data_IF_296550925012
#
_entry.id   IF_296550925012
#
_cell.length_a   1.000
_cell.length_b   1.000
_cell.length_c   1.000
_cell.angle_alpha   90.00
_cell.angle_beta   90.00
_cell.angle_gamma   90.00
#
_symmetry.space_group_name_H-M   'P 1'
#
loop_
_entity.id
_entity.type
_entity.pdbx_description
1 polymer ?
#
# COMPACT_ATOMS: atom_id res chain seq x y z
N UNK A 1 24.05 -10.32 -9.38
CA UNK A 1 22.93 -10.74 -8.38
C UNK A 1 21.48 -10.90 -7.93
N UNK A 2 20.75 -11.23 -8.63
CA UNK A 2 19.54 -10.65 -8.60
C UNK A 2 19.53 -11.41 -6.65
N UNK A 3 19.25 -10.03 -6.21
CA UNK A 3 18.61 -10.13 -4.57
C UNK A 3 17.36 -11.01 -4.55
N UNK A 4 17.55 -11.94 -3.67
CA UNK A 4 16.27 -12.36 -3.38
C UNK A 4 15.23 -11.52 -2.51
N UNK A 5 13.94 -10.75 -2.81
CA UNK A 5 13.09 -10.30 -2.30
C UNK A 5 12.67 -10.57 -0.94
N UNK A 6 12.17 -9.78 0.24
CA UNK A 6 11.71 -10.22 1.10
C UNK A 6 9.77 -10.51 0.73
N UNK A 7 9.51 -11.19 1.10
CA UNK A 7 8.21 -11.75 0.47
C UNK A 7 7.09 -11.93 1.36
N UNK A 8 6.12 -11.07 1.53
CA UNK A 8 4.91 -11.06 2.58
C UNK A 8 3.39 -11.76 1.80
N UNK A 9 3.21 -12.43 2.34
CA UNK A 9 1.90 -13.34 1.54
C UNK A 9 1.26 -14.03 2.96
N UNK A 10 0.42 -13.65 2.60
CA UNK A 10 -0.88 -13.81 4.03
C UNK A 10 -2.45 -13.96 3.26
N UNK A 11 -3.42 -14.72 3.57
CA UNK A 11 -4.64 -14.99 3.02
C UNK A 11 -5.32 -14.00 3.77
N UNK A 12 -6.14 -13.22 2.58
CA UNK A 12 -6.47 -11.79 2.96
C UNK A 12 -6.06 -10.68 2.60
N UNK A 13 -4.91 -11.21 1.95
CA UNK A 13 -4.42 -9.29 2.55
C UNK A 13 -3.38 -10.05 1.00
N UNK A 14 -2.85 -8.31 0.51
CA UNK A 14 -2.51 -7.96 -0.98
C UNK A 14 -1.05 -9.17 -0.50
N UNK A 15 -0.30 -9.77 -1.79
CA UNK A 15 1.36 -10.07 -1.51
C UNK A 15 2.05 -8.95 -2.07
N UNK A 16 2.80 -8.97 -1.17
CA UNK A 16 3.93 -7.72 -1.28
C UNK A 16 5.54 -8.61 -1.38
N UNK A 17 6.07 -7.79 -2.35
CA UNK A 17 7.65 -8.63 -2.65
C UNK A 17 8.50 -6.79 -2.30
N UNK A 18 9.17 -6.80 -1.23
CA UNK A 18 10.57 -6.04 -0.96
C UNK A 18 11.56 -6.08 -1.54
N UNK A 19 11.97 -5.22 -2.78
CA UNK A 19 13.76 -5.20 -3.11
C UNK A 19 14.32 -3.76 -2.44
N UNK A 20 15.10 -3.40 -2.87
CA UNK A 20 16.43 -2.71 -2.67
C UNK A 20 15.86 -1.12 -3.36
N UNK A 21 15.50 -1.68 -4.54
CA UNK A 21 14.85 0.01 -5.22
C UNK A 21 13.96 0.27 -5.96
N UNK A 22 13.04 -0.87 -5.04
CA UNK A 22 11.37 -0.85 -5.40
C UNK A 22 10.42 -1.86 -4.44
N UNK A 23 8.89 -2.01 -4.67
CA UNK A 23 8.30 -2.53 -3.66
C UNK A 23 7.05 -3.41 -5.54
N UNK A 24 7.07 -4.57 -5.47
CA UNK A 24 6.00 -5.53 -5.96
C UNK A 24 4.35 -5.61 -4.96
N UNK A 25 3.26 -5.31 -5.84
CA UNK A 25 1.94 -5.90 -4.78
C UNK A 25 1.45 -6.16 -5.74
N UNK A 26 0.52 -7.48 -5.59
CA UNK A 26 -0.41 -8.10 -6.16
C UNK A 26 -1.81 -8.13 -5.15
N UNK A 27 -3.14 -7.59 -5.69
CA UNK A 27 -3.92 -7.54 -5.05
C UNK A 27 -4.58 -8.89 -4.68
N UNK A 28 -5.62 -9.12 -4.01
CA UNK A 28 -6.08 -10.35 -3.30
C UNK A 28 -6.34 -10.92 -4.32
N UNK A 29 -7.62 -10.45 -5.27
CA UNK A 29 -8.09 -11.36 -6.46
C UNK A 29 -7.89 -10.79 -7.84
N UNK A 30 -6.46 -10.24 -7.71
CA UNK A 30 -5.80 -10.18 -8.88
C UNK A 30 -4.33 -11.08 -9.01
N UNK A 31 -4.14 -11.29 -10.54
CA UNK A 31 -3.01 -12.44 -10.86
C UNK A 31 -1.72 -11.36 -11.31
N UNK A 32 -1.80 -10.08 -11.46
CA UNK A 32 -0.46 -9.60 -11.75
C UNK A 32 -0.25 -8.55 -10.25
N UNK A 33 1.57 -8.57 -10.59
CA UNK A 33 2.14 -7.54 -9.61
C UNK A 33 2.07 -6.48 -10.37
N UNK A 34 1.60 -4.89 -9.87
CA UNK A 34 2.04 -4.09 -10.14
C UNK A 34 3.43 -3.69 -9.28
N UNK A 35 4.73 -3.22 -9.79
CA UNK A 35 5.73 -2.06 -9.62
C UNK A 35 5.77 -1.01 -9.32
N UNK A 36 6.51 -0.67 -7.86
CA UNK A 36 6.58 0.78 -7.76
C UNK A 36 7.94 1.25 -7.21
N UNK A 37 8.54 1.94 -7.49
CA UNK A 37 9.51 2.33 -7.48
C UNK A 37 9.76 3.69 -6.10
N UNK A 38 10.53 3.31 -5.17
CA UNK A 38 10.33 4.08 -3.76
C UNK A 38 10.75 5.55 -4.44
N UNK A 39 11.40 5.92 -5.38
CA UNK A 39 11.59 7.25 -5.51
C UNK A 39 10.48 8.23 -6.72
N UNK A 40 9.37 7.28 -6.83
CA UNK A 40 8.26 7.59 -7.52
C UNK A 40 7.08 7.93 -6.16
N UNK A 41 7.47 7.22 -5.44
CA UNK A 41 5.98 7.13 -4.00
C UNK A 41 6.45 8.73 -3.41
N UNK A 42 5.21 9.07 -2.94
CA UNK A 42 5.31 10.22 -2.25
C UNK A 42 4.20 9.53 -0.63
N UNK A 43 3.41 8.74 -0.43
CA UNK A 43 3.29 8.26 0.70
C UNK A 43 2.38 6.98 0.43
N UNK A 44 2.84 6.05 1.60
CA UNK A 44 1.69 4.99 1.70
C UNK A 44 1.00 5.12 2.59
N UNK A 45 -0.57 4.45 2.95
CA UNK A 45 -0.72 4.93 3.97
C UNK A 45 -1.92 4.01 4.08
N UNK A 46 -2.57 3.08 5.12
CA UNK A 46 -3.16 2.01 5.88
C UNK A 46 -4.14 2.37 6.39
N UNK A 47 -5.60 2.68 6.28
CA UNK A 47 -6.68 2.67 7.34
C UNK A 47 -7.83 2.40 7.14
N UNK A 48 -8.84 2.22 8.48
CA UNK A 48 -10.23 1.58 8.32
C UNK A 48 -11.07 2.97 7.12
N UNK A 49 -11.85 2.96 6.18
CA UNK A 49 -12.40 3.84 5.66
C UNK A 49 -13.31 4.21 6.21
N UNK A 50 -13.98 3.37 7.16
CA UNK A 50 -14.84 3.54 8.03
C UNK A 50 -14.69 4.45 8.69
N UNK A 51 -13.60 4.55 9.04
CA UNK A 51 -13.10 5.75 10.29
C UNK A 51 -13.69 7.56 10.18
N UNK A 52 -14.47 7.96 10.40
CA UNK A 52 -14.93 9.71 10.31
C UNK A 52 -13.62 10.35 9.91
N UNK A 53 -12.71 10.36 10.32
CA UNK A 53 -11.56 11.40 10.21
C UNK A 53 -11.03 11.06 8.72
N UNK A 54 -11.09 9.60 8.20
CA UNK A 54 -9.86 9.48 7.07
C UNK A 54 -11.04 9.71 5.94
N UNK A 55 -12.27 9.54 6.15
CA UNK A 55 -13.27 9.65 5.13
C UNK A 55 -13.41 10.88 4.67
N UNK A 56 -13.32 12.29 5.86
CA UNK A 56 -13.25 13.45 5.26
C UNK A 56 -12.30 13.52 4.44
N UNK A 57 -10.81 13.39 4.48
CA UNK A 57 -9.98 13.65 3.77
C UNK A 57 -9.75 13.15 2.73
N UNK A 58 -10.36 11.37 2.05
CA UNK A 58 -10.51 10.98 1.30
C UNK A 58 -11.63 11.28 -0.07
N UNK A 59 -12.46 11.79 0.69
CA UNK A 59 -13.90 12.68 -0.15
C UNK A 59 -12.99 13.87 -1.00
N UNK A 60 -11.81 14.51 -0.18
CA UNK A 60 -11.46 16.04 -0.92
C UNK A 60 -10.17 14.94 -2.03
N UNK A 61 -10.02 13.92 -2.45
CA UNK A 61 -8.22 13.82 -2.62
C UNK A 61 -8.44 12.53 -3.81
N UNK A 62 -9.38 11.66 -3.98
CA UNK A 62 -9.74 10.82 -5.18
C UNK A 62 -11.30 10.47 -5.76
N UNK A 63 -11.40 10.29 -7.15
CA UNK A 63 -12.49 10.18 -7.41
C UNK A 63 -13.12 8.24 -7.27
N UNK A 64 -12.64 8.09 -6.14
CA UNK A 64 -12.78 6.27 -5.37
C UNK A 64 -14.07 5.73 -5.28
N UNK A 65 -14.89 6.93 -4.92
CA UNK A 65 -16.06 6.88 -3.72
C UNK A 65 -17.15 5.03 -4.27
N UNK A 66 -16.69 4.84 -5.73
CA UNK A 66 -17.33 3.85 -6.23
C UNK A 66 -17.31 2.31 -5.53
N UNK A 67 -16.03 2.25 -5.28
CA UNK A 67 -15.42 0.91 -4.96
C UNK A 67 -15.79 0.34 -3.65
N UNK A 68 -16.08 1.24 -2.45
CA UNK A 68 -16.13 1.26 -0.65
C UNK A 68 -17.60 0.67 -0.55
N UNK A 69 -18.28 0.02 -1.54
CA UNK A 69 -19.01 -0.54 -0.99
C UNK A 69 -19.25 -1.71 0.28
N UNK A 70 -19.47 -0.69 1.69
CA UNK A 70 -20.09 -1.94 3.03
C UNK A 70 -19.35 -3.26 3.46
N UNK A 71 -18.50 -2.97 3.12
CA UNK A 71 -17.11 -3.86 3.77
C UNK A 71 -16.36 -3.40 5.08
N UNK A 72 -16.03 -4.44 5.80
CA UNK A 72 -14.99 -4.08 7.15
C UNK A 72 -14.16 -4.00 6.95
N UNK A 73 -13.66 -4.04 5.25
CA UNK A 73 -12.34 -4.33 4.98
C UNK A 73 -11.29 -2.97 5.20
N UNK A 74 -10.30 -2.85 5.07
CA UNK A 74 -9.45 -1.85 5.67
C UNK A 74 -8.60 -1.66 4.23
N UNK A 75 -7.96 -0.48 3.92
CA UNK A 75 -7.35 0.11 2.39
C UNK A 75 -6.24 0.24 2.73
N UNK A 76 -5.13 -0.49 2.00
CA UNK A 76 -3.66 0.23 1.60
C UNK A 76 -3.97 1.24 0.29
N UNK A 77 -3.49 2.29 0.87
CA UNK A 77 -2.91 3.35 -0.58
C UNK A 77 -1.71 3.80 -0.72
N UNK A 78 -1.65 3.49 -2.06
CA UNK A 78 -0.07 3.83 -2.63
C UNK A 78 -0.62 5.38 -3.21
N UNK A 79 0.39 6.59 -2.97
CA UNK A 79 -0.07 7.20 -3.66
C UNK A 79 1.60 7.92 -4.47
N UNK A 80 1.74 8.09 -5.66
CA UNK A 80 2.90 8.67 -6.00
C UNK A 80 3.22 9.96 -6.57
N UNK A 81 4.36 10.39 -6.46
CA UNK A 81 4.66 12.16 -6.44
C UNK A 81 3.99 12.92 -7.42
N UNK A 82 3.74 12.18 -8.74
CA UNK A 82 2.78 12.64 -9.87
C UNK A 82 1.44 12.68 -9.67
N UNK A 83 0.65 12.08 -8.68
CA UNK A 83 -0.51 12.52 -7.83
C UNK A 83 -1.25 11.09 -8.20
N UNK A 84 -0.78 9.81 -8.93
CA UNK A 84 -1.47 8.51 -9.36
C UNK A 84 -1.22 7.80 -8.12
N UNK A 85 -2.91 7.55 -7.67
CA UNK A 85 -2.77 6.53 -6.74
C UNK A 85 -3.26 5.30 -7.22
N UNK A 86 -3.57 4.24 -5.97
CA UNK A 86 -3.65 3.03 -6.05
C UNK A 86 -4.10 2.40 -4.88
N UNK A 87 -5.46 1.74 -4.62
CA UNK A 87 -5.67 1.12 -3.50
C UNK A 87 -5.93 -0.29 -3.56
N UNK A 88 -5.37 -0.73 -2.38
CA UNK A 88 -5.68 -1.97 -2.29
C UNK A 88 -6.53 -2.70 -0.82
N UNK A 89 -6.97 -3.83 -1.10
CA UNK A 89 -8.27 -4.02 -0.17
C UNK A 89 -7.23 -4.94 0.97
N UNK A 90 -7.49 -4.95 2.30
CA UNK A 90 -6.92 -5.50 2.95
C UNK A 90 -7.68 -6.07 4.15
N UNK A 91 -7.48 -7.37 5.27
CA UNK A 91 -8.10 -7.47 5.87
C UNK A 91 -8.43 -6.43 6.93
N UNK A 92 -9.21 -6.19 8.04
CA UNK A 92 -9.61 -5.85 8.70
C UNK A 92 -8.36 -5.95 10.22
N UNK A 93 -8.14 -7.52 9.99
CA UNK A 93 -7.95 -8.48 11.22
C UNK A 93 -6.23 -8.11 11.48
N UNK A 94 -6.12 -7.73 12.56
CA UNK A 94 -4.61 -7.37 13.20
C UNK A 94 -3.37 -8.44 12.71
N UNK A 95 -2.14 -7.86 11.58
CA UNK A 95 -1.74 -8.79 11.20
C UNK A 95 -0.13 -8.11 11.75
N UNK A 96 0.75 -8.79 12.62
CA UNK A 96 1.63 -8.03 12.85
C UNK A 96 2.90 -8.14 11.45
N UNK A 97 3.35 -8.91 11.07
CA UNK A 97 3.99 -9.30 10.06
C UNK A 97 3.82 -8.10 8.86
N UNK A 98 2.01 -7.63 8.84
CA UNK A 98 1.66 -7.17 7.34
C UNK A 98 2.63 -5.71 7.94
N UNK A 99 2.48 -5.15 9.21
CA UNK A 99 2.38 -3.81 9.46
C UNK A 99 3.77 -3.34 9.58
N UNK A 100 4.90 -5.03 9.92
CA UNK A 100 6.45 -4.41 9.69
C UNK A 100 6.32 -4.64 8.16
N UNK A 101 6.45 -4.94 7.46
CA UNK A 101 6.01 -4.43 5.76
C UNK A 101 5.84 -3.40 5.41
N UNK A 102 4.65 -2.47 6.03
CA UNK A 102 4.23 -1.11 5.60
C UNK A 102 5.43 -0.54 5.91
N UNK A 103 5.98 -0.38 7.69
CA UNK A 103 6.85 0.35 8.22
C UNK A 103 7.99 0.30 7.79
N UNK A 104 8.24 -0.89 6.60
CA UNK A 104 9.76 -1.32 6.04
C UNK A 104 9.53 -0.44 5.05
N UNK A 105 8.46 -0.50 4.16
CA UNK A 105 8.38 0.37 2.92
C UNK A 105 8.10 1.87 2.93
N UNK A 106 7.66 2.07 4.01
CA UNK A 106 7.80 3.37 4.75
C UNK A 106 9.03 4.14 4.74
N UNK A 107 9.99 3.38 5.51
CA UNK A 107 11.46 3.81 5.86
C UNK A 107 12.07 3.62 4.81
N UNK A 108 11.93 2.92 3.70
CA UNK A 108 12.54 2.75 2.42
C UNK A 108 12.69 4.33 1.68
N UNK A 109 10.75 4.65 1.31
CA UNK A 109 10.77 5.62 0.97
C UNK A 109 11.24 7.06 1.43
N UNK A 110 11.21 7.30 2.80
CA UNK A 110 11.86 8.14 3.06
C UNK A 110 13.66 8.62 2.93
N UNK A 111 14.02 7.19 3.39
CA UNK A 111 15.41 6.99 3.35
C UNK A 111 15.87 7.34 1.69
N UNK A 112 15.05 6.82 0.90
CA UNK A 112 15.19 7.50 -0.91
C UNK A 112 15.02 9.02 -1.11
N UNK A 113 14.09 9.26 -0.54
CA UNK A 113 14.11 10.90 -0.89
C UNK A 113 14.66 11.63 -0.27
N UNK A 114 15.41 11.32 1.16
CA UNK A 114 16.36 12.12 1.72
C UNK A 114 17.53 11.89 0.93
N UNK A 115 17.63 10.97 0.30
CA UNK A 115 19.19 11.42 -0.92
C UNK A 115 18.95 11.82 -2.11
N UNK A 116 18.11 12.64 -2.38
CA UNK A 116 18.17 13.61 -3.75
C UNK A 116 17.32 14.71 -2.81
#
# INVERSE_FOLDING_TARGET
MQEEPLIFKHKEFPIIKVFDKHFEIKAIDYWEYRTFKYSEIKEISHFNPNDKWWSQLYLLASPINLLFSKNDQWVLNITKINGGDWTYNTSNKYNSNFRKIIDLLKKKIVDTQSKN
#
